data_IF_873542602589
#
_entry.id   IF_873542602589
#
_cell.length_a   1.000
_cell.length_b   1.000
_cell.length_c   1.000
_cell.angle_alpha   90.00
_cell.angle_beta   90.00
_cell.angle_gamma   90.00
#
_symmetry.space_group_name_H-M   'P 1'
#
loop_
_entity.id
_entity.type
_entity.pdbx_description
1 polymer ?
#
# COMPACT_ATOMS: atom_id res chain seq x y z
N UNK A 1 -9.30 -2.38 -17.05
CA UNK A 1 -7.82 -1.77 -17.13
C UNK A 1 -6.98 -2.51 -17.66
N UNK A 2 -6.25 -2.21 -18.51
CA UNK A 2 -4.57 -2.67 -19.09
C UNK A 2 -3.73 -2.87 -17.42
N UNK A 3 -3.23 -3.69 -17.17
CA UNK A 3 -2.14 -3.89 -15.99
C UNK A 3 -0.93 -3.51 -16.57
N UNK A 4 -0.62 -3.75 -18.05
CA UNK A 4 0.28 -3.12 -18.10
C UNK A 4 0.77 -1.85 -18.37
N UNK A 5 -0.24 -1.43 -18.65
CA UNK A 5 0.20 0.76 -18.56
C UNK A 5 -0.21 0.84 -17.46
N UNK A 6 -0.10 0.47 -16.45
CA UNK A 6 0.02 1.13 -14.82
C UNK A 6 1.80 0.92 -14.81
N UNK A 7 2.02 2.26 -14.09
CA UNK A 7 3.05 3.05 -13.68
C UNK A 7 3.38 3.08 -12.08
N UNK A 8 4.17 2.54 -12.19
CA UNK A 8 4.62 2.39 -10.22
C UNK A 8 5.54 3.57 -9.99
N UNK A 9 5.81 4.58 -9.14
CA UNK A 9 6.88 5.57 -8.89
C UNK A 9 6.81 5.77 -7.83
N UNK A 10 8.13 6.17 -6.99
CA UNK A 10 8.85 6.22 -5.77
C UNK A 10 8.23 7.67 -5.72
N UNK A 11 8.18 8.31 -4.23
CA UNK A 11 7.92 9.21 -4.22
C UNK A 11 6.54 10.20 -5.23
N UNK A 12 6.05 9.70 -5.64
CA UNK A 12 5.20 10.52 -6.49
C UNK A 12 4.35 11.58 -5.80
N UNK A 13 3.97 12.82 -6.46
CA UNK A 13 2.75 13.92 -5.95
C UNK A 13 1.54 13.02 -6.34
N UNK A 14 0.94 13.00 -5.31
CA UNK A 14 -0.24 12.06 -4.61
C UNK A 14 -1.17 13.42 -4.12
N UNK A 15 -2.38 13.74 -5.05
CA UNK A 15 -3.20 15.06 -4.72
C UNK A 15 -4.53 14.24 -3.77
N UNK A 16 -4.77 15.05 -2.74
CA UNK A 16 -6.13 14.55 -1.83
C UNK A 16 -6.90 14.02 -2.65
N UNK A 17 -7.38 14.66 -3.83
CA UNK A 17 -8.66 14.02 -4.71
C UNK A 17 -8.18 12.92 -4.97
N UNK A 18 -6.75 12.52 -5.90
CA UNK A 18 -6.60 11.27 -6.08
C UNK A 18 -6.74 9.86 -5.06
N UNK A 19 -6.29 10.65 -3.79
CA UNK A 19 -6.34 9.76 -2.57
C UNK A 19 -7.72 8.86 -2.72
N UNK A 20 -8.26 10.24 -2.19
CA UNK A 20 -9.95 10.15 -1.63
C UNK A 20 -10.71 9.39 -2.80
N UNK A 21 -10.39 9.84 -4.22
CA UNK A 21 -11.19 9.23 -4.84
C UNK A 21 -11.06 7.24 -5.22
N UNK A 22 -9.39 7.11 -5.47
CA UNK A 22 -9.02 5.86 -4.85
C UNK A 22 -9.78 4.75 -3.49
N UNK A 23 -9.66 5.91 -2.41
CA UNK A 23 -10.16 5.34 -1.33
C UNK A 23 -11.95 4.65 -1.59
N UNK A 24 -12.69 6.06 -1.99
CA UNK A 24 -14.02 5.57 -2.37
C UNK A 24 -13.94 4.04 -3.26
N UNK A 25 -13.33 4.24 -4.34
CA UNK A 25 -13.70 3.35 -5.21
C UNK A 25 -13.39 2.05 -5.03
N UNK A 26 -12.98 1.92 -3.95
CA UNK A 26 -12.33 0.43 -3.50
C UNK A 26 -12.19 -0.01 -1.90
N UNK A 27 -13.35 0.87 -1.49
CA UNK A 27 -13.74 0.86 -0.08
C UNK A 27 -13.03 0.42 0.98
N UNK A 28 -12.45 1.44 1.18
CA UNK A 28 -11.32 1.73 2.23
C UNK A 28 -11.41 2.63 3.29
N UNK A 29 -12.31 3.33 3.29
CA UNK A 29 -12.33 4.07 4.47
C UNK A 29 -14.08 3.68 4.87
N UNK A 30 -13.09 2.92 6.28
CA UNK A 30 -14.39 2.72 7.51
C UNK A 30 -15.48 4.28 7.53
N UNK A 31 -16.75 3.35 7.66
CA UNK A 31 -17.73 4.24 8.12
C UNK A 31 -17.26 5.66 8.56
N UNK A 32 -18.22 6.75 9.02
CA UNK A 32 -17.61 7.59 9.54
C UNK A 32 -16.66 8.43 9.26
N UNK A 33 -15.38 8.70 8.55
CA UNK A 33 -14.35 8.80 7.99
C UNK A 33 -14.49 9.25 6.52
N UNK A 34 -14.61 11.17 6.84
CA UNK A 34 -14.50 11.49 5.79
C UNK A 34 -13.34 11.68 4.66
N UNK A 35 -13.29 12.36 3.62
CA UNK A 35 -12.06 12.70 2.92
C UNK A 35 -11.08 13.65 4.19
N UNK A 36 -11.58 14.84 4.78
CA UNK A 36 -10.29 15.63 5.79
C UNK A 36 -9.96 14.79 6.63
N UNK A 37 -10.36 13.82 6.80
CA UNK A 37 -9.54 12.70 7.97
C UNK A 37 -8.47 11.68 7.51
N UNK A 38 -9.02 11.19 5.73
CA UNK A 38 -8.48 9.87 4.91
C UNK A 38 -7.59 10.74 4.56
N UNK A 39 -6.79 12.19 3.94
CA UNK A 39 -5.73 12.24 3.50
C UNK A 39 -5.00 13.00 4.15
N UNK A 40 -4.98 13.31 5.43
CA UNK A 40 -4.15 14.00 6.61
C UNK A 40 -3.05 13.55 6.47
N UNK A 41 -2.61 11.97 6.32
CA UNK A 41 -0.96 11.78 6.37
C UNK A 41 -0.22 12.53 5.22
N UNK A 42 -0.90 13.00 4.09
CA UNK A 42 -0.27 13.07 3.07
C UNK A 42 0.57 14.41 3.71
N UNK A 43 0.02 14.81 4.48
CA UNK A 43 0.94 16.47 5.12
C UNK A 43 1.32 16.16 5.96
N UNK A 44 2.21 15.04 6.46
CA UNK A 44 2.89 14.58 7.00
C UNK A 44 4.17 14.03 6.92
N UNK A 45 4.69 14.82 5.40
CA UNK A 45 5.52 13.26 4.82
C UNK A 45 6.06 11.72 5.27
N UNK A 46 4.91 11.56 4.48
CA UNK A 46 5.06 9.88 4.20
C UNK A 46 5.98 9.64 2.84
N UNK A 47 6.69 8.78 3.29
CA UNK A 47 7.36 7.94 2.53
C UNK A 47 6.22 6.87 1.25
N UNK A 48 6.10 7.29 -0.03
CA UNK A 48 4.71 6.12 -0.70
C UNK A 48 5.72 5.90 -1.94
N UNK A 49 4.79 5.01 -2.54
CA UNK A 49 5.12 4.22 -3.88
C UNK A 49 3.55 4.42 -4.11
N UNK A 50 3.65 4.73 -5.23
CA UNK A 50 2.12 5.32 -5.74
C UNK A 50 2.50 4.46 -7.24
N UNK A 51 1.29 3.25 -7.50
CA UNK A 51 0.73 3.01 -8.66
C UNK A 51 -0.40 3.59 -10.00
N UNK A 52 -0.49 4.19 -10.87
CA UNK A 52 -1.26 4.91 -11.47
C UNK A 52 -1.52 4.36 -12.66
N UNK A 53 -2.81 4.23 -13.51
CA UNK A 53 -2.97 4.28 -14.43
C UNK A 53 -3.55 5.33 -15.03
N UNK A 54 -2.85 5.92 -15.75
CA UNK A 54 -3.39 7.47 -16.19
C UNK A 54 -2.85 7.92 -14.94
N UNK A 55 -3.98 8.96 -14.81
CA UNK A 55 -4.25 10.16 -13.83
C UNK A 55 -4.62 9.50 -12.42
N UNK A 56 -5.37 8.47 -12.79
CA UNK A 56 -5.86 7.75 -11.64
C UNK A 56 -4.83 6.43 -10.52
N UNK A 57 -5.07 7.02 -9.57
CA UNK A 57 -4.49 6.32 -8.45
C UNK A 57 -4.60 4.90 -8.42
N UNK A 58 -4.16 3.70 -8.44
CA UNK A 58 -4.47 2.47 -8.88
C UNK A 58 -3.84 1.73 -7.31
N UNK A 59 -2.74 2.14 -6.44
CA UNK A 59 -2.17 1.53 -5.53
C UNK A 59 -1.64 2.13 -4.63
N UNK A 60 -1.63 2.35 -3.64
CA UNK A 60 -0.80 3.34 -2.41
C UNK A 60 -0.06 2.69 -1.32
N UNK A 61 0.77 3.06 -1.33
CA UNK A 61 1.99 1.85 0.14
C UNK A 61 2.38 3.17 0.35
N UNK A 62 2.24 3.43 1.87
CA UNK A 62 2.83 4.62 2.43
C UNK A 62 3.52 3.98 3.64
N UNK A 63 4.37 4.43 4.23
CA UNK A 63 5.17 4.06 5.25
C UNK A 63 5.92 5.42 6.02
N UNK A 64 6.07 5.29 7.44
CA UNK A 64 6.65 5.75 7.76
C UNK A 64 8.51 5.36 8.26
N UNK A 65 9.38 6.51 8.12
CA UNK A 65 10.84 5.76 8.21
C UNK A 65 11.16 7.35 9.73
N UNK A 66 12.11 6.51 10.47
CA UNK A 66 12.82 7.88 11.22
C UNK A 66 14.26 7.73 11.41
N UNK A 67 14.49 7.31 10.08
CA UNK A 67 15.87 7.10 9.81
C UNK A 67 16.69 5.82 10.16
N UNK A 68 16.36 4.67 11.08
CA UNK A 68 16.73 3.30 11.04
C UNK A 68 16.10 2.40 10.78
N UNK A 69 14.85 2.57 11.44
CA UNK A 69 13.63 1.88 10.87
C UNK A 69 11.96 2.10 10.30
N UNK A 70 12.11 1.69 9.55
CA UNK A 70 10.25 1.79 9.05
C UNK A 70 9.31 0.68 9.40
N UNK A 71 8.09 1.79 8.79
CA UNK A 71 6.90 0.92 9.43
C UNK A 71 5.76 1.10 7.96
N UNK A 72 5.25 0.09 7.07
CA UNK A 72 4.19 0.42 6.44
C UNK A 72 2.81 0.57 7.68
N UNK A 73 1.73 1.63 6.93
CA UNK A 73 1.25 1.94 7.49
C UNK A 73 -0.03 1.79 6.50
N UNK A 74 -0.05 1.78 4.91
CA UNK A 74 -0.85 0.88 4.22
C UNK A 74 -0.44 0.90 3.13
N UNK A 75 -1.05 -0.54 2.98
CA UNK A 75 -0.75 -1.09 1.50
C UNK A 75 -1.91 -1.52 0.66
N UNK A 76 -2.21 -0.71 -0.15
CA UNK A 76 -3.68 -0.53 -0.85
C UNK A 76 -3.21 -1.30 -2.54
N UNK A 77 -4.24 -1.61 -3.14
CA UNK A 77 -4.45 -2.16 -4.33
C UNK A 77 -6.06 -1.83 -4.46
N UNK A 78 -5.86 -1.45 -5.99
CA UNK A 78 -7.23 -1.50 -6.69
C UNK A 78 -7.31 -2.51 -6.86
N UNK A 79 -9.06 -2.99 -6.68
CA UNK A 79 -9.60 -4.46 -5.92
C UNK A 79 -9.74 -4.69 -7.79
N UNK A 80 -9.69 -4.00 -8.93
CA UNK A 80 -9.66 -4.64 -10.19
C UNK A 80 -8.19 -5.36 -10.89
N UNK A 81 -7.46 -4.74 -10.18
CA UNK A 81 -5.68 -5.21 -10.08
C UNK A 81 -5.93 -6.29 -9.02
N UNK A 82 -6.82 -7.55 -8.23
CA UNK A 82 -6.53 -7.98 -7.86
C UNK A 82 -7.23 -9.57 -7.91
N UNK A 83 -7.79 -9.14 -9.09
CA UNK A 83 -8.38 -10.47 -9.70
C UNK A 83 -10.03 -10.40 -9.80
N UNK A 84 -10.72 -11.40 -10.27
CA UNK A 84 -12.22 -11.52 -10.08
C UNK A 84 -13.11 -12.43 -9.07
N UNK A 85 -12.52 -12.73 -7.95
CA UNK A 85 -12.29 -13.73 -6.99
C UNK A 85 -12.42 -12.94 -5.45
N UNK A 86 -12.40 -12.32 -5.24
CA UNK A 86 -11.92 -11.31 -3.98
C UNK A 86 -13.29 -11.27 -2.76
N UNK A 87 -12.81 -12.16 -1.95
CA UNK A 87 -13.93 -12.44 -0.45
C UNK A 87 -13.78 -10.75 -0.08
N UNK A 88 -13.76 -10.23 0.11
CA UNK A 88 -13.76 -8.79 0.92
C UNK A 88 -13.75 -8.01 0.39
N UNK A 89 -13.28 -7.53 -1.19
CA UNK A 89 -13.33 -6.52 -2.42
C UNK A 89 -12.85 -5.29 -1.84
N UNK A 90 -12.42 -5.02 -0.62
CA UNK A 90 -11.68 -4.06 -0.14
C UNK A 90 -10.26 -3.60 -0.50
N UNK A 91 -9.57 -2.33 -0.96
CA UNK A 91 -8.05 -2.14 -1.47
C UNK A 91 -7.66 -2.36 -0.54
N UNK A 92 -7.97 -2.26 0.92
CA UNK A 92 -6.79 -2.08 2.36
C UNK A 92 -6.42 -3.38 2.47
N UNK A 93 -7.04 -4.58 1.27
CA UNK A 93 -6.82 -5.79 2.42
C UNK A 93 -6.41 -6.57 0.97
N UNK A 94 -5.10 -6.80 0.49
CA UNK A 94 -4.75 -7.46 -1.15
C UNK A 94 -4.91 -8.76 -0.69
N UNK A 95 -5.28 -9.16 -0.92
CA UNK A 95 -6.24 -10.50 -1.44
C UNK A 95 -5.14 -11.26 -2.17
N UNK A 96 -4.81 -10.73 -3.11
CA UNK A 96 -4.68 -11.52 -4.49
C UNK A 96 -3.04 -10.26 -5.25
N UNK A 97 -2.21 -10.84 -6.09
CA UNK A 97 -1.38 -9.75 -6.66
C UNK A 97 -1.36 -10.96 -8.45
N UNK A 98 -2.13 -10.54 -8.60
CA UNK A 98 -2.09 -11.64 -10.40
C UNK A 98 -1.26 -11.01 -11.17
N UNK A 99 -0.95 -9.83 -11.06
CA UNK A 99 0.01 -8.92 -12.18
C UNK A 99 1.45 -8.67 -11.37
N UNK A 100 1.46 -8.61 -10.58
CA UNK A 100 2.72 -8.21 -9.79
C UNK A 100 2.83 -7.37 -9.33
N UNK A 101 1.63 -5.98 -9.20
CA UNK A 101 1.76 -4.32 -9.30
C UNK A 101 2.02 -4.56 -7.75
N UNK A 102 1.57 -5.02 -6.94
CA UNK A 102 1.91 -4.54 -5.09
C UNK A 102 3.07 -5.39 -5.00
N UNK A 103 3.59 -6.29 -5.22
CA UNK A 103 5.37 -7.26 -5.06
C UNK A 103 6.52 -5.84 -5.55
N UNK A 104 5.88 -5.25 -6.81
CA UNK A 104 6.60 -4.28 -7.15
C UNK A 104 6.86 -2.86 -6.43
N UNK A 105 5.21 -2.77 -6.04
CA UNK A 105 5.45 -1.32 -5.03
C UNK A 105 6.02 -2.15 -3.85
N UNK A 106 6.21 -2.87 -3.39
CA UNK A 106 7.11 -3.04 -1.96
C UNK A 106 8.25 -3.28 -2.56
N UNK A 107 8.45 -3.97 -2.96
CA UNK A 107 10.30 -4.46 -3.65
C UNK A 107 10.52 -2.79 -3.88
N UNK A 108 10.04 -1.73 -3.72
CA UNK A 108 10.72 -0.08 -4.90
C UNK A 108 10.62 0.47 -3.39
N UNK A 109 9.73 0.35 -2.82
CA UNK A 109 9.93 1.00 -1.19
C UNK A 109 10.85 0.66 -0.62
N UNK A 110 11.15 -0.97 -0.09
CA UNK A 110 12.39 -1.65 0.39
C UNK A 110 13.64 -1.23 -0.18
N UNK A 111 13.70 -0.77 -0.97
CA UNK A 111 15.11 -0.63 -2.22
C UNK A 111 15.12 1.01 -1.71
N UNK A 112 14.52 1.58 -1.82
CA UNK A 112 14.66 2.83 -1.78
C UNK A 112 14.55 3.11 -0.49
N UNK A 113 14.49 2.85 0.46
CA UNK A 113 14.44 3.24 1.99
C UNK A 113 15.95 2.47 2.54
N UNK A 114 16.50 1.13 2.09
CA UNK A 114 17.05 0.67 2.16
C UNK A 114 19.05 1.67 1.59
N UNK A 115 18.41 2.62 0.43
CA UNK A 115 19.54 3.68 0.27
C UNK A 115 19.64 4.91 1.16
N UNK A 116 18.32 4.71 1.88
CA UNK A 116 18.09 5.69 3.13
C UNK A 116 18.98 5.24 4.21
N UNK A 117 19.20 4.38 4.43
CA UNK A 117 19.84 3.90 6.01
C UNK A 117 18.91 2.55 6.33
N UNK A 118 17.68 2.45 6.34
CA UNK A 118 16.64 1.30 6.51
C UNK A 118 17.27 -0.16 7.12
N UNK A 119 17.40 -0.39 8.08
CA UNK A 119 17.47 -1.77 8.93
C UNK A 119 16.53 -2.80 8.96
N UNK A 120 15.42 -1.86 9.72
CA UNK A 120 14.10 -2.66 9.51
C UNK A 120 12.56 -2.05 8.96
N UNK A 121 11.90 -2.95 8.71
CA UNK A 121 10.84 -2.95 8.30
C UNK A 121 9.92 -3.79 8.76
N UNK A 122 8.96 -2.82 9.31
CA UNK A 122 7.68 -3.63 9.94
C UNK A 122 6.23 -3.25 9.26
N UNK A 123 4.85 -4.10 9.23
CA UNK A 123 3.99 -4.07 9.05
C UNK A 123 2.52 -4.50 9.74
N UNK A 124 1.59 -4.18 9.99
CA UNK A 124 0.99 -5.13 10.63
C UNK A 124 -0.67 -5.72 9.51
N UNK A 125 -0.86 -6.65 9.38
CA UNK A 125 -1.61 -7.23 8.43
C UNK A 125 -2.86 -8.18 9.00
N UNK A 126 -3.84 -8.35 8.28
CA UNK A 126 -4.69 -9.46 8.53
C UNK A 126 -4.43 -10.88 8.43
N UNK A 127 -4.78 -11.48 9.56
CA UNK A 127 -4.43 -12.68 9.21
C UNK A 127 -4.75 -13.61 8.15
N UNK A 128 -4.21 -14.35 7.48
CA UNK A 128 -5.27 -15.24 6.53
C UNK A 128 -5.67 -14.40 4.87
N UNK A 129 -5.08 -13.10 5.10
CA UNK A 129 -5.34 -12.73 3.95
C UNK A 129 -4.14 -12.01 3.02
N UNK A 130 -3.30 -11.22 3.79
CA UNK A 130 -2.73 -10.31 3.05
C UNK A 130 -0.82 -10.89 2.98
N UNK A 131 -1.17 -12.07 3.90
CA UNK A 131 0.46 -12.82 4.09
C UNK A 131 0.96 -13.52 2.50
N UNK A 132 0.00 -13.23 1.79
CA UNK A 132 0.77 -13.71 0.78
C UNK A 132 1.89 -12.64 0.05
N UNK A 133 1.11 -11.73 -0.27
CA UNK A 133 1.88 -10.20 -0.93
C UNK A 133 3.08 -9.81 0.09
N UNK A 134 3.10 -9.83 1.56
CA UNK A 134 3.52 -9.69 2.31
C UNK A 134 5.27 -10.34 2.51
N UNK A 135 4.68 -11.71 1.99
CA UNK A 135 6.18 -12.47 1.94
C UNK A 135 6.73 -12.60 0.44
N UNK A 136 6.03 -12.07 -0.20
CA UNK A 136 6.55 -11.94 -2.03
C UNK A 136 7.44 -11.04 -1.86
N UNK A 137 8.00 -9.74 -0.98
CA UNK A 137 8.47 -9.06 -0.71
C UNK A 137 9.66 -9.11 0.19
N UNK A 138 9.52 -10.14 0.56
CA UNK A 138 10.35 -10.96 1.78
C UNK A 138 10.38 -10.44 3.86
N UNK A 139 9.07 -10.25 3.71
CA UNK A 139 8.51 -10.00 4.96
C UNK A 139 7.87 -11.40 5.65
N UNK A 140 8.43 -11.72 6.66
CA UNK A 140 7.94 -13.01 7.66
C UNK A 140 6.65 -12.44 8.74
N UNK A 141 6.47 -13.63 9.23
CA UNK A 141 5.89 -13.54 10.12
C UNK A 141 6.31 -13.24 11.48
N UNK A 142 6.43 -12.41 12.32
CA UNK A 142 7.25 -12.01 13.28
C UNK A 142 6.65 -13.04 14.41
N UNK A 143 7.03 -14.24 15.01
CA UNK A 143 6.55 -15.13 16.21
C UNK A 143 7.41 -14.62 17.04
N UNK A 144 6.34 -14.50 18.82
CA UNK A 144 6.89 -14.49 19.95
C UNK A 144 6.93 -12.44 20.23
N UNK A 145 5.74 -11.84 19.27
CA UNK A 145 5.61 -10.59 19.39
C UNK A 145 4.07 -10.29 19.54
N UNK A 146 3.60 -9.75 20.58
CA UNK A 146 1.99 -8.87 20.60
C UNK A 146 2.16 -7.52 20.11
N UNK A 147 0.97 -7.48 19.60
CA UNK A 147 0.45 -6.08 19.06
C UNK A 147 0.00 -5.82 19.89
N UNK A 148 -0.08 -4.31 20.61
CA UNK A 148 -0.71 -3.24 21.66
C UNK A 148 -1.13 -2.37 21.00
#
# INVERSE_FOLDING_TARGET
MNHEEVVIQYMPEVTEDQLWDFYVRNDICEVGYGKETAVIPLRYHPYIVGAFYGDRLVGFLRATFDGLSAEIKEFCLECELQGDSLKYSNGSLIERDPYGIAKRMGLLLLEELRKLGNTFLTGYIVEGVEEEVYRSIGLTHNTGHLVY
#
